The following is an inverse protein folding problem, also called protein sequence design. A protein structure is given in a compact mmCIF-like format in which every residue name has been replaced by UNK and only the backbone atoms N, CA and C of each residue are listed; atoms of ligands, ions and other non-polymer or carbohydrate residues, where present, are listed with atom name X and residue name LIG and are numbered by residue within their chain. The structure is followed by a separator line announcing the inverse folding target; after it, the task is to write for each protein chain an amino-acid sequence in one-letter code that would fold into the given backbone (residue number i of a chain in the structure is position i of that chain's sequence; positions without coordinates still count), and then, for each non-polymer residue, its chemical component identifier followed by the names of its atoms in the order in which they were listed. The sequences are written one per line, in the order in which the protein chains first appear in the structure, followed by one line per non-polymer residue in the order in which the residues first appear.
data_IF_368181394791
#
_entry.id   IF_368181394791
#
_cell.length_a   1.000
_cell.length_b   1.000
_cell.length_c   1.000
_cell.angle_alpha   90.00
_cell.angle_beta   90.00
_cell.angle_gamma   90.00
#
_symmetry.space_group_name_H-M   'P 1'
#
loop_
_entity.id
_entity.type
_entity.pdbx_description
1 polymer ?
#
# COMPACT_ATOMS: atom_id res chain seq x y z
N UNK A 1 -11.55 7.92 5.02
CA UNK A 1 -11.03 6.69 4.40
C UNK A 1 -10.38 5.81 5.08
N UNK A 2 -10.18 4.75 5.26
CA UNK A 2 -9.21 3.68 6.45
C UNK A 2 -8.54 3.73 5.83
N UNK A 3 -7.19 3.15 6.54
CA UNK A 3 -6.46 2.79 6.43
C UNK A 3 -5.75 1.55 7.03
N UNK A 4 -4.55 1.03 6.14
CA UNK A 4 -4.17 -0.73 6.97
C UNK A 4 -2.68 -0.31 7.50
N UNK A 5 -2.08 -1.33 8.46
CA UNK A 5 -0.58 -1.16 8.82
C UNK A 5 0.00 -2.66 9.12
N UNK A 6 0.75 -3.13 8.69
CA UNK A 6 1.82 -3.88 8.94
C UNK A 6 2.84 -3.60 9.73
N UNK A 7 3.16 -4.90 10.81
CA UNK A 7 4.22 -5.19 11.53
C UNK A 7 5.38 -4.71 10.80
N UNK A 8 6.20 -4.38 11.03
CA UNK A 8 7.55 -4.41 10.73
C UNK A 8 8.31 -5.57 11.63
N UNK A 9 9.74 -6.24 11.18
CA UNK A 9 9.82 -7.80 12.12
C UNK A 9 10.52 -6.81 13.10
N UNK A 10 10.26 -6.33 13.80
CA UNK A 10 11.25 -5.58 14.35
C UNK A 10 11.20 -5.91 16.16
N UNK A 11 10.25 -6.45 16.76
CA UNK A 11 9.94 -6.72 17.93
C UNK A 11 10.13 -8.19 18.21
N UNK A 12 11.81 -8.79 18.97
CA UNK A 12 11.82 -10.11 19.42
C UNK A 12 11.71 -11.17 19.10
N UNK A 13 12.60 -12.28 18.85
CA UNK A 13 12.70 -13.32 18.67
C UNK A 13 12.47 -14.61 19.09
N UNK A 14 11.84 -13.96 20.90
CA UNK A 14 11.93 -15.15 21.59
C UNK A 14 9.88 -14.93 22.01
N UNK A 15 9.45 -14.97 21.48
CA UNK A 15 7.55 -14.91 21.79
C UNK A 15 7.13 -15.65 20.73
N UNK A 16 6.46 -16.98 20.50
CA UNK A 16 5.71 -17.37 19.71
C UNK A 16 5.28 -16.80 18.48
N UNK A 17 5.45 -17.32 17.27
CA UNK A 17 5.05 -16.85 15.67
C UNK A 17 3.52 -16.31 15.36
N UNK A 18 3.06 -15.68 16.32
CA UNK A 18 1.31 -15.43 16.12
C UNK A 18 1.40 -13.65 16.20
N UNK A 19 0.47 -13.40 15.05
CA UNK A 19 0.23 -12.00 15.60
C UNK A 19 -0.02 -11.80 17.06
N UNK A 20 0.28 -10.00 17.33
CA UNK A 20 -0.48 -9.22 18.74
C UNK A 20 -1.79 -9.47 18.84
N UNK A 21 -2.64 -9.51 19.76
CA UNK A 21 -4.63 -9.11 19.72
C UNK A 21 -4.68 -7.92 18.77
N UNK A 22 -5.81 -8.77 18.40
CA UNK A 22 -6.32 -7.25 17.07
C UNK A 22 -5.14 -7.29 15.69
N UNK A 23 -4.59 -8.13 15.57
CA UNK A 23 -3.85 -8.31 14.51
C UNK A 23 -4.21 -9.74 13.87
N UNK A 24 -4.42 -9.72 12.15
CA UNK A 24 -4.60 -10.66 11.20
C UNK A 24 -3.38 -11.13 10.84
N UNK A 25 -3.10 -12.10 10.67
CA UNK A 25 -1.72 -12.85 10.27
C UNK A 25 -1.97 -13.41 8.57
N UNK A 26 -1.19 -12.74 7.68
CA UNK A 26 -2.33 -13.13 6.58
C UNK A 26 -0.25 -13.20 5.81
N UNK A 27 0.07 -14.75 5.25
CA UNK A 27 1.27 -15.12 4.68
C UNK A 27 2.36 -14.57 5.39
N UNK A 28 2.46 -14.93 6.85
CA UNK A 28 3.40 -13.93 7.46
C UNK A 28 3.74 -13.16 8.29
N UNK A 29 2.87 -12.24 7.68
CA UNK A 29 2.82 -10.57 8.50
C UNK A 29 0.86 -10.72 8.65
N UNK A 30 1.85 -9.33 9.89
CA UNK A 30 0.87 -8.92 10.47
C UNK A 30 0.50 -7.83 9.84
N UNK A 31 -1.28 -7.68 10.10
CA UNK A 31 -1.90 -6.36 9.37
C UNK A 31 -3.13 -6.10 10.37
N UNK A 32 -3.07 -4.83 10.52
CA UNK A 32 -4.41 -4.17 11.28
C UNK A 32 -5.15 -3.36 10.33
N UNK A 33 -6.83 -3.64 10.19
CA UNK A 33 -7.39 -2.26 9.85
C UNK A 33 -7.61 -1.38 10.45
N UNK A 34 -7.43 0.24 9.99
CA UNK A 34 -8.32 0.81 10.90
C UNK A 34 -9.51 1.55 10.11
N UNK A 35 -11.28 1.58 10.54
CA UNK A 35 -12.11 2.13 10.37
C UNK A 35 -11.79 4.04 10.62
N UNK A 36 -11.06 4.37 10.73
CA UNK A 36 -10.80 5.71 10.85
C UNK A 36 -10.85 6.39 9.67
N UNK A 37 -11.45 7.59 9.52
CA UNK A 37 -11.41 8.60 8.29
C UNK A 37 -10.37 9.83 8.32
N UNK A 38 -9.12 8.91 7.55
CA UNK A 38 -7.83 10.20 7.30
C UNK A 38 -7.45 10.63 6.50
N UNK A 39 -6.46 11.05 6.00
CA UNK A 39 -5.94 11.49 4.81
C UNK A 39 -4.42 10.64 4.90
N UNK A 40 -4.05 10.12 3.55
CA UNK A 40 -2.62 9.56 3.75
C UNK A 40 -1.59 10.04 4.59
N UNK A 41 -1.77 11.16 4.48
CA UNK A 41 -0.31 11.55 5.35
C UNK A 41 -0.78 11.88 7.00
N UNK A 42 -2.03 11.90 7.64
CA UNK A 42 -1.97 11.78 8.70
C UNK A 42 -2.35 10.08 9.15
N UNK A 43 -2.55 8.90 8.04
CA UNK A 43 -2.49 7.85 8.20
C UNK A 43 -1.03 7.46 8.95
N UNK A 44 -0.16 7.81 7.65
CA UNK A 44 1.19 7.41 7.32
C UNK A 44 1.97 7.83 9.20
N UNK A 45 1.69 9.15 9.54
CA UNK A 45 2.03 9.51 10.71
C UNK A 45 1.42 8.80 11.80
N UNK A 46 0.00 8.49 11.65
CA UNK A 46 -0.42 7.89 12.75
C UNK A 46 0.56 6.32 12.62
N UNK A 47 0.90 5.78 11.82
CA UNK A 47 1.50 4.45 11.87
C UNK A 47 2.65 4.47 12.45
N UNK A 48 3.30 5.73 11.88
CA UNK A 48 4.82 6.38 12.38
C UNK A 48 5.23 6.70 13.96
N UNK A 49 3.52 7.35 14.45
CA UNK A 49 3.36 7.43 15.76
C UNK A 49 3.36 5.92 16.61
N UNK A 50 3.23 4.99 16.22
CA UNK A 50 3.01 3.61 16.95
C UNK A 50 4.18 2.65 16.00
N UNK A 51 4.95 3.29 15.57
CA UNK A 51 5.85 2.75 15.68
C UNK A 51 6.33 1.73 14.31
N UNK A 52 5.24 2.19 13.39
CA UNK A 52 5.07 1.41 12.29
C UNK A 52 4.72 1.95 10.72
N UNK A 53 4.58 1.66 9.68
CA UNK A 53 4.26 2.24 8.76
C UNK A 53 2.80 1.95 7.90
N UNK A 54 2.57 2.32 7.04
CA UNK A 54 1.37 2.15 6.25
C UNK A 54 1.98 0.75 5.43
N UNK A 55 0.77 -0.28 5.31
CA UNK A 55 1.06 -0.96 5.01
C UNK A 55 2.02 -1.68 3.63
N UNK A 56 2.88 -2.21 3.51
CA UNK A 56 3.54 -2.76 1.70
C UNK A 56 2.73 -3.77 1.51
N UNK A 57 2.79 -4.16 0.21
CA UNK A 57 2.20 -5.64 -0.41
C UNK A 57 3.21 -5.93 -1.22
N UNK A 58 3.88 -7.23 -1.18
CA UNK A 58 4.83 -8.63 -2.10
C UNK A 58 4.54 -9.23 -2.40
N UNK A 59 3.21 -9.27 -2.82
CA UNK A 59 3.01 -10.66 -3.74
C UNK A 59 1.72 -10.64 -3.41
N UNK A 60 0.74 -11.36 -4.76
CA UNK A 60 -0.87 -11.42 -4.89
C UNK A 60 -1.11 -12.57 -3.45
N UNK A 61 -0.71 -13.01 -2.62
CA UNK A 61 -1.08 -13.71 -1.78
C UNK A 61 -1.56 -12.59 -0.86
N UNK A 62 -0.58 -11.59 -0.06
CA UNK A 62 -0.91 -10.75 0.64
C UNK A 62 -1.80 -9.74 -0.33
N UNK A 63 -1.81 -9.46 -1.09
CA UNK A 63 -3.06 -8.52 -1.97
C UNK A 63 -4.29 -9.35 -1.56
N UNK A 64 -4.35 -10.33 -1.83
CA UNK A 64 -5.98 -11.02 -1.53
C UNK A 64 -6.57 -11.12 -0.26
N UNK A 65 -5.06 -11.44 0.59
CA UNK A 65 -5.40 -11.36 2.26
C UNK A 65 -6.10 -10.50 2.80
N UNK A 66 -5.40 -9.38 2.09
CA UNK A 66 -5.60 -8.23 2.86
C UNK A 66 -7.35 -7.80 2.29
N UNK A 67 -7.29 -7.99 1.02
CA UNK A 67 -8.56 -7.81 0.56
C UNK A 67 -10.14 -8.87 1.52
N UNK A 68 -9.40 -9.78 1.43
CA UNK A 68 -10.51 -11.19 2.50
C UNK A 68 -10.69 -10.35 3.54
N UNK A 69 -10.01 -9.37 4.41
CA UNK A 69 -9.39 -8.71 5.63
C UNK A 69 -10.66 -7.52 5.66
N UNK A 70 -10.34 -6.43 4.82
CA UNK A 70 -11.49 -5.53 4.36
C UNK A 70 -13.13 -5.95 4.19
N UNK A 71 -12.85 -6.89 3.47
CA UNK A 71 -14.34 -7.45 3.04
C UNK A 71 -14.91 -8.15 4.25
N UNK A 72 -14.15 -8.73 5.31
CA UNK A 72 -14.90 -9.33 6.73
C UNK A 72 -14.81 -8.48 7.67
N UNK A 73 -14.30 -6.84 7.66
CA UNK A 73 -14.59 -6.45 8.52
C UNK A 73 -15.16 -5.23 8.03
N UNK A 74 -15.44 -5.04 7.13
CA UNK A 74 -16.40 -3.74 6.30
C UNK A 74 -17.19 -4.42 5.12
N UNK A 75 -18.13 -5.17 4.93
CA UNK A 75 -19.18 -5.61 3.97
C UNK A 75 -19.37 -4.24 2.24
N UNK A 76 -19.05 -2.70 2.80
CA UNK A 76 -19.01 -2.36 2.03
C UNK A 76 -17.64 -1.75 1.43
N UNK A 77 -17.37 -2.30 0.42
CA UNK A 77 -15.46 -2.19 -0.50
C UNK A 77 -15.58 -0.82 -0.13
N UNK A 78 -14.62 -0.63 0.92
CA UNK A 78 -13.95 0.34 1.49
C UNK A 78 -12.60 1.00 0.55
N UNK A 79 -12.63 2.01 0.21
CA UNK A 79 -11.33 2.70 -0.31
C UNK A 79 -9.99 2.55 1.06
N UNK A 80 -9.00 2.31 0.86
CA UNK A 80 -8.38 1.92 2.03
C UNK A 80 -6.79 2.57 1.59
N UNK A 81 -6.14 3.54 2.92
CA UNK A 81 -4.76 3.73 2.20
C UNK A 81 -4.22 2.31 2.83
N UNK A 82 -2.57 2.45 1.72
CA UNK A 82 -1.54 1.63 1.57
C UNK A 82 -0.35 2.70 1.51
N UNK A 83 1.31 2.13 1.98
CA UNK A 83 2.17 2.68 2.10
C UNK A 83 2.65 3.39 0.61
N UNK A 84 1.85 2.99 -0.68
CA UNK A 84 2.29 3.51 -1.79
C UNK A 84 2.60 4.81 -1.97
N UNK A 85 3.65 5.09 -2.66
CA UNK A 85 3.93 6.40 -2.93
C UNK A 85 4.86 7.12 -3.97
N UNK A 86 4.54 7.79 -4.43
CA UNK A 86 5.63 8.37 -5.71
C UNK A 86 6.12 10.06 -5.62
N UNK A 87 5.79 10.58 -4.22
CA UNK A 87 5.66 11.71 -3.52
C UNK A 87 7.14 12.10 -3.28
N UNK A 88 8.44 11.31 -3.91
CA UNK A 88 10.21 11.50 -3.75
C UNK A 88 10.47 11.91 -5.23
N UNK A 89 9.83 11.05 -5.71
CA UNK A 89 9.88 11.53 -6.95
C UNK A 89 8.73 10.92 -8.41
N UNK A 90 8.14 11.46 -8.98
CA UNK A 90 7.13 11.58 -9.90
C UNK A 90 7.06 10.72 -10.59
N UNK A 91 6.48 9.64 -10.72
CA UNK A 91 6.18 8.34 -12.00
C UNK A 91 6.94 7.06 -11.13
N UNK A 92 8.23 7.23 -10.12
CA UNK A 92 8.71 6.58 -9.39
C UNK A 92 7.51 5.94 -8.12
N UNK A 93 7.07 4.88 -7.90
CA UNK A 93 6.48 4.80 -6.80
C UNK A 93 7.55 3.94 -5.38
N UNK A 94 7.42 4.15 -4.41
CA UNK A 94 7.87 3.28 -3.42
C UNK A 94 6.90 2.95 -2.31
N UNK A 95 7.17 1.90 -1.20
CA UNK A 95 6.44 1.83 -0.03
C UNK A 95 7.25 2.91 1.10
N UNK A 96 6.51 3.34 1.97
CA UNK A 96 6.53 4.25 2.68
C UNK A 96 7.33 3.83 4.16
N UNK A 97 7.18 2.08 4.31
CA UNK A 97 8.12 1.19 5.15
C UNK A 97 9.41 1.39 4.60
N UNK A 98 10.14 1.78 3.44
CA UNK A 98 11.00 1.56 2.62
C UNK A 98 11.73 0.00 2.40
N UNK A 99 10.45 -0.90 2.38
CA UNK A 99 10.60 -1.95 1.42
C UNK A 99 10.42 -1.88 0.01
N UNK A 100 10.88 -3.16 -1.06
CA UNK A 100 11.70 -2.83 -2.15
C UNK A 100 10.05 -2.41 -2.91
N UNK A 101 9.55 -1.73 -4.17
CA UNK A 101 8.34 -1.80 -4.77
C UNK A 101 8.43 -2.94 -5.98
N UNK A 102 8.11 -4.06 -6.05
CA UNK A 102 8.36 -5.07 -6.70
C UNK A 102 7.00 -6.03 -7.03
N UNK A 103 6.01 -5.58 -6.29
CA UNK A 103 4.88 -6.28 -6.39
C UNK A 103 4.05 -5.05 -6.87
N UNK A 104 2.89 -4.87 -8.31
CA UNK A 104 2.14 -4.35 -9.15
C UNK A 104 0.82 -4.95 -9.06
N UNK A 105 -0.04 -4.80 -8.38
CA UNK A 105 -1.31 -4.90 -9.48
C UNK A 105 -1.70 -3.73 -9.59
N UNK A 106 -1.62 -3.06 -10.86
CA UNK A 106 -1.93 -2.20 -11.35
C UNK A 106 -3.54 -2.09 -11.95
N UNK A 107 -4.55 -1.31 -11.65
CA UNK A 107 -5.86 -1.31 -12.63
C UNK A 107 -4.99 -1.45 -14.08
N UNK A 108 -6.04 -1.99 -14.93
CA UNK A 108 -5.45 -1.89 -16.61
C UNK A 108 -5.77 -0.37 -16.89
N UNK A 109 -5.00 -0.17 -17.45
CA UNK A 109 -4.58 1.30 -17.67
C UNK A 109 -3.64 2.13 -16.63
N UNK A 110 -2.71 1.68 -16.24
CA UNK A 110 -1.81 2.55 -15.64
C UNK A 110 -0.49 2.01 -15.67
N UNK A 111 -0.13 1.33 -16.68
CA UNK A 111 1.38 1.09 -16.74
C UNK A 111 1.46 2.39 -18.23
N UNK A 112 2.19 2.81 -17.37
CA UNK A 112 3.27 4.25 -18.30
C UNK A 112 4.21 4.21 -17.73
N UNK A 113 4.97 3.30 -18.14
CA UNK A 113 6.71 3.47 -18.38
C UNK A 113 7.30 2.43 -16.78
N UNK A 114 7.84 1.35 -17.79
CA UNK A 114 8.80 0.39 -17.34
C UNK A 114 9.11 -0.53 -18.53
N UNK A 115 9.95 -0.33 -19.51
CA UNK A 115 10.44 -0.48 -20.43
C UNK A 115 11.95 -1.03 -20.02
N UNK A 116 12.53 -2.37 -19.73
CA UNK A 116 13.72 -2.42 -19.23
C UNK A 116 14.83 -2.28 -20.30
N UNK A 117 14.41 -2.01 -21.93
CA UNK A 117 15.31 -1.52 -22.62
C UNK A 117 15.09 -0.31 -23.28
N UNK A 118 16.46 0.56 -22.94
CA UNK A 118 16.41 1.53 -23.85
C UNK A 118 15.90 1.41 -25.10
N UNK A 119 14.20 2.24 -25.71
CA UNK A 119 13.99 2.88 -26.70
C UNK A 119 13.81 4.54 -26.54
N UNK A 120 15.13 5.01 -27.05
CA UNK A 120 13.84 6.80 -27.24
C UNK A 120 12.35 6.73 -28.14
N UNK A 121 11.39 6.93 -27.56
CA UNK A 121 10.13 7.75 -27.85
C UNK A 121 9.00 7.47 -27.29
N UNK A 122 8.57 8.05 -26.00
CA UNK A 122 7.63 8.42 -25.36
C UNK A 122 6.71 9.89 -25.99
N UNK A 123 5.40 9.68 -26.79
CA UNK A 123 5.02 10.95 -27.38
C UNK A 123 4.53 12.05 -26.45
N UNK A 124 5.02 13.15 -27.14
CA UNK A 124 4.18 14.45 -26.18
C UNK A 124 2.92 14.33 -25.64
N UNK A 125 3.13 13.44 -24.75
CA UNK A 125 1.38 13.84 -23.76
C UNK A 125 1.79 14.77 -22.43
N UNK A 126 2.09 15.87 -21.89
CA UNK A 126 1.88 16.57 -21.13
C UNK A 126 1.44 16.31 -19.99
N UNK A 127 1.66 15.34 -18.71
CA UNK A 127 1.37 15.01 -17.25
C UNK A 127 1.28 15.45 -16.71
N UNK A 128 0.69 16.82 -16.21
CA UNK A 128 1.18 17.76 -15.61
C UNK A 128 1.64 17.24 -14.08
N UNK A 129 3.14 18.06 -13.83
CA UNK A 129 3.66 18.30 -12.94
C UNK A 129 3.50 18.21 -11.24
N UNK A 130 2.62 18.36 -11.02
CA UNK A 130 1.91 18.94 -9.55
C UNK A 130 1.07 17.99 -8.64
N UNK A 131 0.87 16.52 -8.82
CA UNK A 131 0.53 15.97 -8.19
C UNK A 131 0.91 14.32 -8.29
N UNK A 132 1.63 14.66 -6.61
CA UNK A 132 2.45 13.59 -5.73
C UNK A 132 1.50 12.81 -5.26
N UNK A 133 1.00 11.45 -5.77
CA UNK A 133 0.02 10.72 -5.74
C UNK A 133 -0.07 9.40 -5.00
N UNK A 134 -0.98 9.05 -3.94
CA UNK A 134 -0.91 8.43 -3.35
C UNK A 134 -2.26 6.95 -3.35
N UNK A 135 -1.67 6.11 -2.96
CA UNK A 135 -2.17 4.65 -3.47
C UNK A 135 -3.37 4.28 -2.44
N UNK A 136 -4.40 3.80 -2.86
CA UNK A 136 -5.45 3.11 -2.07
C UNK A 136 -5.36 1.47 -2.64
N UNK A 137 -5.79 0.54 -1.69
CA UNK A 137 -6.26 -0.56 -1.72
C UNK A 137 -8.10 -0.84 -2.27
N UNK A 138 -8.34 -0.84 -3.15
CA UNK A 138 -10.18 -1.00 -3.31
C UNK A 138 -10.23 -2.39 -3.90
N UNK A 139 -10.95 -3.03 -3.16
CA UNK A 139 -11.56 -4.44 -4.29
C UNK A 139 -11.52 -4.20 -5.42
N UNK A 140 -10.93 -5.25 -6.05
CA UNK A 140 -10.39 -5.16 -7.25
C UNK A 140 -10.03 -3.97 -8.29
N UNK A 141 -9.67 -3.11 -7.50
CA UNK A 141 -9.50 -1.58 -8.36
C UNK A 141 -7.93 -0.79 -7.76
N UNK A 142 -6.94 -1.09 -7.66
CA UNK A 142 -6.12 0.15 -7.08
C UNK A 142 -6.41 1.46 -8.00
N UNK A 143 -6.98 2.80 -7.57
CA UNK A 143 -6.34 3.54 -7.52
C UNK A 143 -5.92 4.59 -7.53
N UNK A 144 -5.02 4.93 -8.01
CA UNK A 144 -4.60 6.37 -7.76
C UNK A 144 -5.67 7.43 -7.11
N UNK A 145 -5.48 8.17 -5.96
CA UNK A 145 -6.20 9.48 -5.78
C UNK A 145 -5.48 10.45 -6.06
N UNK A 146 -5.93 11.39 -6.65
CA UNK A 146 -5.44 13.02 -7.14
C UNK A 146 -5.71 13.56 -6.71
#
# INVERSE_FOLDING_TARGET
MAYIVSLSSGTSHLVKRSCPRSWSEIYGRCFRYFSSCMTWAAAEKHCQFIGENLTSVHNFNQHQGIEDLIWTINLHYSKVWIGGTDAQHDGVWFWSDGSTFQYTKWCHGQFIGMNPEGDTKATQGKIPSERRRKRLLQSNLVTPVY
#
